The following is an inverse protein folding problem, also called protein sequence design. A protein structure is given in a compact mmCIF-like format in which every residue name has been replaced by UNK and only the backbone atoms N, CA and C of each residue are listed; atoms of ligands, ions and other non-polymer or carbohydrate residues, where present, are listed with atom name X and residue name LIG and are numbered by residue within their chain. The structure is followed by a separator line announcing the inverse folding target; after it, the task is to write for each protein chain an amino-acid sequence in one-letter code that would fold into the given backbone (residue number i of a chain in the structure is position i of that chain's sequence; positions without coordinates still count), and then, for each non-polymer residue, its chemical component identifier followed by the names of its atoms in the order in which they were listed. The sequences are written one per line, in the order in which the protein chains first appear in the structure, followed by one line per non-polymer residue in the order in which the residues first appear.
data_IF_908972524553
#
_entry.id   IF_908972524553
#
_cell.length_a   1.000
_cell.length_b   1.000
_cell.length_c   1.000
_cell.angle_alpha   90.00
_cell.angle_beta   90.00
_cell.angle_gamma   90.00
#
_symmetry.space_group_name_H-M   'P 1'
#
loop_
_entity.id
_entity.type
_entity.pdbx_description
1 polymer ?
#
# COMPACT_ATOMS: atom_id res chain seq x y z
N UNK A 1 15.61 -0.07 15.29
CA UNK A 1 16.70 -0.36 13.93
C UNK A 1 16.11 -1.56 13.94
N UNK A 2 16.17 -2.48 12.02
CA UNK A 2 15.78 -3.68 12.02
C UNK A 2 17.20 -4.27 12.62
N UNK A 3 17.44 -4.52 13.87
CA UNK A 3 19.07 -5.43 14.40
C UNK A 3 19.00 -6.83 13.45
N UNK A 4 20.03 -7.12 13.11
CA UNK A 4 20.54 -8.08 12.84
C UNK A 4 19.65 -9.54 13.14
N UNK A 5 18.90 -10.08 12.35
CA UNK A 5 18.59 -11.14 13.15
C UNK A 5 18.99 -12.30 12.09
N UNK A 6 19.87 -12.61 12.93
CA UNK A 6 20.44 -14.28 12.40
C UNK A 6 19.61 -15.21 11.71
N UNK A 7 20.08 -15.25 10.28
CA UNK A 7 19.33 -15.95 8.75
C UNK A 7 18.34 -15.22 8.44
N UNK A 8 17.71 -14.08 8.73
CA UNK A 8 17.24 -13.44 7.54
C UNK A 8 17.69 -12.84 7.07
N UNK A 9 16.80 -12.64 5.53
CA UNK A 9 17.21 -12.47 3.96
C UNK A 9 16.03 -10.69 4.40
N UNK A 10 16.95 -9.93 3.87
CA UNK A 10 16.24 -8.55 3.42
C UNK A 10 15.99 -8.71 1.73
N UNK A 11 14.81 -8.70 1.11
CA UNK A 11 14.26 -8.57 -0.58
C UNK A 11 13.65 -6.84 -0.17
N UNK A 12 14.26 -6.51 -1.54
CA UNK A 12 13.48 -4.95 -1.73
C UNK A 12 13.69 -5.16 -2.74
N UNK A 13 12.70 -4.50 -3.78
CA UNK A 13 12.31 -3.50 -5.05
C UNK A 13 13.62 -2.87 -5.82
N UNK A 14 13.11 -2.91 -7.16
CA UNK A 14 14.27 -2.27 -7.93
C UNK A 14 14.24 -1.00 -8.34
N UNK A 15 13.05 -0.09 -7.63
CA UNK A 15 13.42 1.52 -7.41
C UNK A 15 15.15 2.10 -7.20
N UNK A 16 15.33 2.88 -8.61
CA UNK A 16 16.51 3.41 -8.37
C UNK A 16 17.08 3.76 -6.82
N UNK A 17 16.36 4.53 -5.82
CA UNK A 17 16.87 4.85 -4.94
C UNK A 17 17.17 3.59 -3.70
N UNK A 18 16.83 2.59 -4.36
CA UNK A 18 17.63 1.63 -2.86
C UNK A 18 18.47 0.37 -3.70
N UNK A 19 18.46 0.47 -5.09
CA UNK A 19 19.36 0.16 -5.92
C UNK A 19 20.44 0.66 -5.74
N UNK A 20 20.72 1.97 -5.34
CA UNK A 20 21.56 2.92 -5.27
C UNK A 20 22.90 2.64 -4.53
N UNK A 21 24.32 2.59 -5.36
CA UNK A 21 25.42 2.37 -3.73
C UNK A 21 25.40 2.63 -2.60
N UNK A 22 25.05 3.42 -2.14
CA UNK A 22 24.91 3.75 -0.60
C UNK A 22 23.72 3.25 -0.41
N UNK A 23 23.09 2.83 -0.37
CA UNK A 23 21.99 2.00 -0.22
C UNK A 23 22.29 0.85 0.21
N UNK A 24 22.85 0.45 -1.03
CA UNK A 24 23.10 -1.09 -0.97
C UNK A 24 24.61 -1.52 -0.28
N UNK A 25 25.27 -0.57 0.27
CA UNK A 25 26.55 -0.51 1.31
C UNK A 25 26.10 -0.48 2.55
N UNK A 26 25.13 0.83 3.04
CA UNK A 26 24.31 0.29 4.23
C UNK A 26 23.71 -1.06 4.38
N UNK A 27 23.14 -1.38 3.63
CA UNK A 27 22.28 -2.91 3.89
C UNK A 27 23.00 -3.99 3.78
N UNK A 28 24.00 -4.41 3.28
CA UNK A 28 25.01 -5.04 3.00
C UNK A 28 25.68 -5.16 4.42
N UNK A 29 25.88 -4.01 5.34
CA UNK A 29 26.48 -3.77 6.51
C UNK A 29 26.18 -4.63 7.16
N UNK A 30 24.56 -4.85 7.57
CA UNK A 30 24.06 -5.22 8.54
C UNK A 30 23.05 -6.75 8.15
N UNK A 31 23.09 -6.90 7.09
CA UNK A 31 21.74 -7.80 6.06
C UNK A 31 22.38 -8.91 5.00
N UNK A 32 22.10 -9.95 4.63
CA UNK A 32 22.16 -10.92 3.70
C UNK A 32 20.64 -10.10 2.71
N UNK A 33 20.83 -9.35 1.76
CA UNK A 33 20.45 -8.86 1.11
C UNK A 33 20.28 -9.95 -0.75
N UNK A 34 19.03 -10.40 -0.45
CA UNK A 34 18.57 -11.12 -2.03
C UNK A 34 18.44 -10.71 -3.08
N UNK A 35 19.68 -10.43 -4.09
CA UNK A 35 19.55 -9.24 -5.10
C UNK A 35 19.07 -10.42 -6.16
N UNK A 36 18.42 -11.49 -6.43
CA UNK A 36 18.56 -12.39 -7.13
C UNK A 36 17.05 -11.75 -8.13
N UNK A 37 15.62 -11.19 -6.92
CA UNK A 37 14.14 -11.19 -7.82
C UNK A 37 14.51 -9.71 -7.64
N UNK A 38 15.49 -8.75 -7.30
CA UNK A 38 15.52 -7.34 -7.52
C UNK A 38 16.03 -7.20 -8.55
N UNK A 39 15.70 -8.06 -9.72
CA UNK A 39 15.51 -7.70 -11.32
C UNK A 39 14.68 -8.05 -11.91
N UNK A 40 13.55 -9.25 -11.66
CA UNK A 40 12.53 -9.08 -12.15
C UNK A 40 11.09 -9.01 -11.39
N UNK A 41 10.42 -7.61 -11.63
CA UNK A 41 9.56 -6.75 -11.42
C UNK A 41 8.53 -8.14 -11.18
N UNK A 42 8.04 -9.01 -11.23
CA UNK A 42 7.23 -10.24 -11.61
C UNK A 42 7.59 -11.14 -10.42
N UNK A 43 8.62 -10.90 -9.48
CA UNK A 43 8.78 -12.01 -8.91
C UNK A 43 9.36 -10.70 -7.77
N UNK A 44 8.90 -10.33 -7.42
CA UNK A 44 9.18 -8.80 -6.21
C UNK A 44 7.98 -8.94 -5.65
N UNK A 45 8.20 -9.24 -3.81
CA UNK A 45 6.82 -9.26 -3.24
C UNK A 45 6.15 -8.24 -3.10
N UNK A 46 6.64 -7.01 -3.00
CA UNK A 46 6.15 -5.75 -3.25
C UNK A 46 5.18 -5.19 -4.33
N UNK A 47 5.36 -6.05 -5.48
CA UNK A 47 4.76 -5.44 -6.63
C UNK A 47 3.64 -6.42 -6.61
N UNK A 48 3.58 -7.57 -5.93
CA UNK A 48 2.35 -8.64 -5.68
C UNK A 48 1.84 -7.96 -4.65
N UNK A 49 1.84 -7.32 -3.76
CA UNK A 49 1.05 -6.62 -2.65
C UNK A 49 0.45 -5.86 -3.38
N UNK A 50 1.38 -4.72 -4.18
CA UNK A 50 0.77 -3.42 -4.78
C UNK A 50 -0.29 -4.07 -5.47
N UNK A 51 -0.42 -5.07 -6.46
CA UNK A 51 -1.21 -5.44 -7.08
C UNK A 51 -2.46 -5.75 -6.39
N UNK A 52 -2.20 -6.59 -5.99
CA UNK A 52 -3.08 -7.65 -4.48
C UNK A 52 -4.12 -5.92 -4.09
N UNK A 53 -3.37 -4.84 -3.29
CA UNK A 53 -3.84 -3.98 -3.14
C UNK A 53 -4.87 -3.32 -3.88
N UNK A 54 -4.29 -2.43 -4.97
CA UNK A 54 -4.88 -2.10 -6.35
C UNK A 54 -6.14 -2.65 -6.55
N UNK A 55 -5.97 -4.03 -6.88
CA UNK A 55 -7.52 -4.63 -7.11
C UNK A 55 -8.47 -4.77 -6.21
N UNK A 56 -8.18 -4.71 -4.75
CA UNK A 56 -8.63 -4.85 -3.33
C UNK A 56 -9.56 -3.16 -3.88
N UNK A 57 -8.95 -1.98 -4.03
CA UNK A 57 -9.04 -1.17 -3.80
C UNK A 57 -10.08 -0.43 -5.03
N UNK A 58 -9.86 -1.07 -6.54
CA UNK A 58 -10.85 -1.17 -7.39
C UNK A 58 -11.91 -1.39 -7.32
N UNK A 59 -12.23 -2.73 -5.94
CA UNK A 59 -13.77 -2.27 -5.94
C UNK A 59 -14.03 -2.09 -4.93
N UNK A 60 -13.56 -1.38 -4.12
CA UNK A 60 -14.05 -0.54 -3.01
C UNK A 60 -14.43 0.72 -4.08
N UNK A 61 -16.21 0.97 -3.74
CA UNK A 61 -16.86 2.15 -4.14
C UNK A 61 -15.86 3.76 -3.91
N UNK A 62 -15.37 3.93 -5.11
CA UNK A 62 -14.94 5.48 -4.40
C UNK A 62 -15.99 6.35 -3.28
N UNK A 63 -15.35 6.88 -1.83
CA UNK A 63 -16.04 7.74 -1.17
C UNK A 63 -16.94 8.44 -1.89
N UNK A 64 -17.99 8.32 -1.98
CA UNK A 64 -19.34 8.88 -3.09
C UNK A 64 -19.01 10.36 -2.37
N UNK A 65 -19.06 10.89 -3.25
CA UNK A 65 -19.02 12.51 -2.88
C UNK A 65 -20.66 12.87 -2.43
N UNK A 66 -20.91 13.06 -1.54
CA UNK A 66 -21.86 13.49 -0.66
C UNK A 66 -22.18 14.85 -1.40
N UNK A 67 -22.97 15.02 -2.67
CA UNK A 67 -23.42 16.70 -3.39
C UNK A 67 -24.40 16.85 -2.12
N UNK A 68 -24.52 18.36 -1.92
CA UNK A 68 -25.48 18.95 -0.85
C UNK A 68 -26.85 18.65 -1.57
N UNK A 69 -27.33 18.57 -2.64
CA UNK A 69 -28.33 17.82 -3.05
C UNK A 69 -28.87 16.58 -2.27
N UNK A 70 -28.10 15.46 -2.54
CA UNK A 70 -28.41 14.42 -1.82
C UNK A 70 -28.09 14.54 -0.61
N UNK A 71 -27.96 15.64 0.12
CA UNK A 71 -28.34 15.38 1.74
C UNK A 71 -29.65 15.88 2.00
N UNK A 72 -30.43 16.57 1.22
CA UNK A 72 -31.78 16.80 1.39
C UNK A 72 -32.85 15.32 1.64
N UNK A 73 -32.53 14.57 1.17
CA UNK A 73 -33.27 13.32 1.14
C UNK A 73 -33.39 12.11 3.01
N UNK A 74 -32.31 12.49 3.50
CA UNK A 74 -31.92 12.49 4.54
C UNK A 74 -32.70 13.11 5.94
N UNK A 75 -33.39 14.09 5.14
CA UNK A 75 -34.05 15.07 6.44
C UNK A 75 -35.39 15.72 6.00
N UNK A 76 -36.55 14.83 6.26
CA UNK A 76 -37.32 14.96 6.30
C UNK A 76 -38.79 14.24 6.36
N UNK A 77 -39.06 13.19 7.03
CA UNK A 77 -40.45 13.28 7.40
C UNK A 77 -40.91 13.32 8.81
N UNK A 78 -40.58 14.44 9.44
CA UNK A 78 -41.87 14.75 10.51
C UNK A 78 -42.78 15.43 10.12
N UNK A 79 -43.90 14.61 9.87
CA UNK A 79 -45.57 15.44 10.05
C UNK A 79 -46.13 15.10 11.25
N UNK A 80 -45.78 15.75 12.07
CA UNK A 80 -46.60 15.75 13.45
C UNK A 80 -47.63 16.42 12.86
N UNK A 81 -48.84 16.13 13.07
CA UNK A 81 -50.31 16.66 13.08
C UNK A 81 -50.78 16.48 14.12
N UNK A 82 -51.12 17.82 14.65
CA UNK A 82 -52.32 17.73 15.94
C UNK A 82 -53.40 17.69 15.42
N UNK A 83 -54.26 16.93 16.15
CA UNK A 83 -55.68 17.36 16.86
C UNK A 83 -55.86 16.43 17.94
#
# INVERSE_FOLDING_TARGET
MLSSRPGAIYQQDNARPHTARLSQQCLLKDMTSYHGFARSPDLSPIEHVCDALGKATAAVPRYRRINCADAKTMAGSSTGGHK
#
